data_IF_956952624328
#
_entry.id   IF_956952624328
#
_cell.length_a   1.000
_cell.length_b   1.000
_cell.length_c   1.000
_cell.angle_alpha   90.00
_cell.angle_beta   90.00
_cell.angle_gamma   90.00
#
_symmetry.space_group_name_H-M   'P 1'
#
loop_
_entity.id
_entity.type
_entity.pdbx_description
1 polymer ?
#
# COMPACT_ATOMS: atom_id res chain seq x y z
N UNK A 1 0.91 26.45 -10.06
CA UNK A 1 1.71 27.28 -11.24
C UNK A 1 2.95 27.45 -10.92
N UNK A 2 3.95 27.06 -11.08
CA UNK A 2 5.67 27.58 -11.39
C UNK A 2 5.50 28.67 -12.19
N UNK A 3 6.25 29.95 -11.34
CA UNK A 3 6.33 30.98 -12.03
C UNK A 3 6.91 31.00 -13.93
N UNK A 4 6.32 31.82 -14.58
CA UNK A 4 6.72 31.59 -16.17
C UNK A 4 6.64 30.39 -16.62
N UNK A 5 6.29 29.03 -16.22
CA UNK A 5 6.09 27.86 -16.88
C UNK A 5 4.71 28.02 -17.99
N UNK A 6 3.71 29.11 -17.57
CA UNK A 6 2.24 28.79 -18.07
C UNK A 6 1.08 27.59 -18.53
N UNK A 7 1.58 26.46 -17.69
CA UNK A 7 0.86 25.41 -17.80
C UNK A 7 1.36 24.46 -16.42
N UNK A 8 0.24 23.47 -16.24
CA UNK A 8 0.40 22.79 -14.97
C UNK A 8 1.29 21.74 -15.40
N UNK A 9 2.05 21.28 -14.03
CA UNK A 9 2.96 20.15 -14.19
C UNK A 9 2.70 19.26 -13.48
N UNK A 10 2.06 18.20 -13.38
CA UNK A 10 1.61 16.93 -12.61
C UNK A 10 3.06 16.29 -12.02
N UNK A 11 3.25 16.53 -10.61
CA UNK A 11 3.83 15.94 -9.60
C UNK A 11 3.33 14.60 -9.08
N UNK A 12 4.05 13.88 -8.22
CA UNK A 12 3.83 12.19 -8.05
C UNK A 12 3.56 12.94 -5.89
N UNK A 13 2.99 12.24 -5.38
CA UNK A 13 3.01 11.85 -3.68
C UNK A 13 3.37 10.83 -3.99
N UNK A 14 4.56 10.30 -3.30
CA UNK A 14 5.00 8.59 -2.72
C UNK A 14 4.25 8.96 -1.18
N UNK A 15 3.68 7.42 -0.63
CA UNK A 15 3.03 7.52 -0.11
C UNK A 15 3.43 6.15 1.06
N UNK A 16 4.39 6.21 1.94
CA UNK A 16 4.84 5.05 2.82
C UNK A 16 3.56 5.22 4.39
N UNK A 17 3.75 3.74 4.93
CA UNK A 17 2.89 3.45 5.87
C UNK A 17 4.07 2.89 7.16
N UNK A 18 4.21 2.87 8.04
CA UNK A 18 4.23 1.53 8.99
C UNK A 18 3.05 1.12 10.08
N UNK A 19 2.29 -0.12 9.66
CA UNK A 19 1.36 -0.38 10.22
C UNK A 19 1.57 -1.88 11.42
N UNK A 20 1.97 -2.23 12.59
CA UNK A 20 2.14 -3.30 13.17
C UNK A 20 0.87 -3.67 14.15
N UNK A 21 -0.51 -2.74 14.54
CA UNK A 21 -1.57 -3.45 15.11
C UNK A 21 -2.33 -4.80 14.95
N UNK A 22 -2.08 -4.54 13.39
CA UNK A 22 -2.56 -6.02 12.81
C UNK A 22 -1.94 -7.98 13.13
N UNK A 23 -1.04 -7.08 13.84
CA UNK A 23 0.10 -8.39 14.16
C UNK A 23 0.32 -8.03 16.02
N UNK A 24 -0.14 -7.01 16.71
CA UNK A 24 0.19 -6.73 18.21
C UNK A 24 1.79 -6.06 18.37
N UNK A 25 2.05 -5.66 17.29
CA UNK A 25 3.57 -4.74 17.53
C UNK A 25 3.10 -3.32 17.96
N UNK A 26 4.63 -3.09 18.99
CA UNK A 26 4.65 -1.87 19.82
C UNK A 26 4.93 -0.70 19.18
N UNK A 27 5.57 -0.62 18.00
CA UNK A 27 5.64 0.79 17.53
C UNK A 27 4.22 1.51 16.81
N UNK A 28 4.13 2.28 17.37
CA UNK A 28 3.29 3.34 16.90
C UNK A 28 2.72 3.46 15.28
N UNK A 29 1.93 3.21 14.80
CA UNK A 29 1.92 3.61 13.26
C UNK A 29 2.29 5.09 12.79
N UNK A 30 3.20 4.75 11.49
CA UNK A 30 3.03 6.49 10.93
C UNK A 30 2.88 6.09 9.51
N UNK A 31 2.81 7.04 9.14
CA UNK A 31 2.26 7.57 7.54
C UNK A 31 3.44 8.93 6.94
N UNK A 32 4.41 8.50 6.22
CA UNK A 32 5.19 9.92 5.24
C UNK A 32 4.73 10.05 4.15
N UNK A 33 4.42 11.16 3.95
CA UNK A 33 4.52 11.01 2.43
C UNK A 33 5.45 12.19 1.34
N UNK A 34 6.00 11.75 0.51
CA UNK A 34 7.52 12.92 -0.21
C UNK A 34 6.71 13.04 -1.72
N UNK A 35 7.32 14.35 -1.73
CA UNK A 35 6.79 15.04 -2.97
C UNK A 35 7.85 14.59 -4.30
N UNK A 36 7.59 14.40 -4.95
CA UNK A 36 8.57 14.13 -6.27
C UNK A 36 7.31 15.08 -7.98
N UNK A 37 8.51 15.36 -8.51
CA UNK A 37 8.53 15.67 -9.78
C UNK A 37 8.06 14.88 -11.09
N UNK A 38 8.28 13.40 -10.74
CA UNK A 38 7.89 12.51 -11.86
C UNK A 38 7.97 11.30 -11.06
N UNK A 39 7.48 9.98 -11.50
CA UNK A 39 7.68 8.93 -11.06
C UNK A 39 8.96 7.65 -11.49
N UNK A 40 9.85 8.47 -11.27
CA UNK A 40 10.67 7.43 -11.78
C UNK A 40 11.13 6.38 -10.57
N UNK A 41 11.95 5.50 -10.68
CA UNK A 41 12.53 4.50 -10.02
C UNK A 41 13.16 5.32 -8.58
N UNK A 42 14.17 6.12 -9.16
CA UNK A 42 15.46 6.55 -8.07
C UNK A 42 14.62 7.17 -7.43
N UNK A 43 13.30 7.67 -7.39
CA UNK A 43 12.79 8.47 -6.46
C UNK A 43 12.43 7.18 -4.99
N UNK A 44 11.92 6.44 -5.18
CA UNK A 44 11.48 5.00 -4.34
C UNK A 44 13.07 5.07 -3.52
N UNK A 45 14.18 4.24 -4.62
CA UNK A 45 15.45 4.08 -4.59
C UNK A 45 15.88 5.09 -3.50
N UNK A 46 15.66 5.86 -3.35
CA UNK A 46 16.93 7.15 -2.79
C UNK A 46 15.98 7.47 -1.42
N UNK A 47 14.39 7.14 -1.58
CA UNK A 47 13.81 7.50 -0.22
C UNK A 47 14.22 5.93 0.81
N UNK A 48 14.55 5.03 0.37
CA UNK A 48 14.38 3.42 0.75
C UNK A 48 15.92 2.99 0.56
N UNK A 49 16.90 4.02 0.62
CA UNK A 49 18.52 3.47 0.38
C UNK A 49 19.01 2.88 1.69
N UNK A 50 18.17 3.33 2.73
CA UNK A 50 18.79 2.43 4.53
C UNK A 50 17.43 1.58 4.82
N UNK A 51 16.26 1.29 3.71
CA UNK A 51 15.54 0.26 4.91
C UNK A 51 15.78 -0.95 4.51
N UNK A 52 15.58 -1.94 5.24
CA UNK A 52 16.08 -3.26 4.99
C UNK A 52 14.75 -4.27 5.69
N UNK A 53 14.21 -5.26 5.13
CA UNK A 53 13.14 -6.19 4.80
C UNK A 53 11.89 -6.07 4.09
N UNK A 54 11.01 -6.39 4.81
CA UNK A 54 9.90 -6.35 3.54
C UNK A 54 8.77 -5.19 3.30
N UNK A 55 9.12 -5.35 2.09
CA UNK A 55 8.30 -3.78 1.56
C UNK A 55 6.47 -4.36 0.91
N UNK A 56 5.83 -3.79 1.07
CA UNK A 56 4.23 -3.97 0.95
C UNK A 56 4.04 -3.13 -0.43
N UNK A 57 3.76 -3.75 -1.67
CA UNK A 57 3.69 -3.10 -2.70
C UNK A 57 2.61 -2.92 -3.59
N UNK A 58 2.03 -1.89 -4.18
CA UNK A 58 0.82 -2.02 -5.04
C UNK A 58 0.98 -2.78 -6.36
N UNK A 59 2.16 -2.68 -6.78
CA UNK A 59 1.87 -3.81 -7.63
C UNK A 59 2.33 -2.74 -8.76
N UNK A 60 3.23 -1.54 -8.22
CA UNK A 60 3.97 -0.37 -9.67
C UNK A 60 5.58 -1.51 -9.72
N UNK A 61 5.69 -1.32 -11.15
CA UNK A 61 7.18 -2.44 -11.55
C UNK A 61 8.06 -1.40 -11.09
N UNK A 62 8.19 -0.34 -10.63
CA UNK A 62 9.59 0.71 -10.25
C UNK A 62 10.08 0.09 -8.75
N UNK A 63 9.11 -0.76 -8.40
CA UNK A 63 9.77 -1.26 -6.85
C UNK A 63 10.74 -2.40 -7.23
N UNK A 64 10.48 -3.03 -8.51
CA UNK A 64 10.97 -4.52 -8.62
C UNK A 64 12.86 -4.28 -8.58
N UNK A 65 13.60 -3.16 -8.64
CA UNK A 65 14.70 -2.71 -8.83
C UNK A 65 15.12 -2.73 -7.26
N UNK A 66 14.36 -2.28 -6.72
CA UNK A 66 14.56 -2.10 -4.63
C UNK A 66 15.40 -3.39 -4.24
N UNK A 67 14.92 -4.86 -4.95
CA UNK A 67 15.23 -6.16 -4.63
C UNK A 67 16.38 -6.16 -5.30
N UNK A 68 16.97 -5.67 -5.90
CA UNK A 68 18.32 -5.65 -6.55
C UNK A 68 19.72 -5.88 -5.51
N UNK A 69 19.60 -5.03 -3.92
CA UNK A 69 20.83 -5.23 -3.18
C UNK A 69 20.24 -6.95 -1.92
N UNK A 70 19.20 -7.44 -2.76
CA UNK A 70 18.86 -8.99 -1.70
C UNK A 70 18.52 -7.85 0.00
N UNK A 71 18.07 -6.81 -0.03
CA UNK A 71 18.05 -6.36 1.58
C UNK A 71 16.60 -5.90 1.84
N UNK A 72 15.77 -5.79 0.45
CA UNK A 72 14.88 -5.38 0.61
C UNK A 72 13.71 -6.55 -0.04
N UNK A 73 12.95 -7.27 0.41
CA UNK A 73 11.57 -8.39 -0.03
C UNK A 73 10.84 -7.83 -0.16
N UNK A 74 9.54 -7.87 -1.50
CA UNK A 74 8.75 -7.17 -1.83
C UNK A 74 7.64 -8.32 -1.64
N UNK A 75 6.56 -8.10 -0.45
CA UNK A 75 5.11 -7.86 -0.24
C UNK A 75 3.92 -7.74 -1.54
N UNK A 76 2.88 -8.74 -2.22
CA UNK A 76 2.28 -7.74 -3.22
C UNK A 76 0.67 -7.94 -2.51
N UNK A 77 -0.13 -7.10 -2.90
CA UNK A 77 -1.32 -6.58 -2.74
C UNK A 77 -2.47 -7.57 -3.33
N UNK A 78 -2.60 -8.51 -1.91
CA UNK A 78 -4.00 -9.25 -2.29
C UNK A 78 -5.59 -8.26 -2.95
N UNK A 79 -5.41 -7.31 -2.14
CA UNK A 79 -6.76 -6.10 -2.98
C UNK A 79 -6.18 -6.21 -3.89
N UNK A 80 -4.98 -5.55 -4.07
CA UNK A 80 -4.91 -5.25 -5.98
C UNK A 80 -5.43 -6.02 -7.05
N UNK A 81 -4.97 -7.11 -6.43
CA UNK A 81 -5.42 -8.32 -7.24
C UNK A 81 -6.64 -8.49 -7.32
N UNK A 82 -7.59 -8.95 -6.34
CA UNK A 82 -8.57 -8.94 -5.85
C UNK A 82 -9.45 -8.13 -6.73
N UNK A 83 -9.26 -6.47 -7.07
CA UNK A 83 -9.50 -5.92 -7.95
C UNK A 83 -9.75 -5.77 -9.50
N UNK A 84 -8.75 -6.58 -9.94
CA UNK A 84 -8.69 -6.63 -11.39
C UNK A 84 -9.98 -7.80 -11.29
N UNK A 85 -10.27 -8.73 -10.99
CA UNK A 85 -11.08 -9.65 -10.72
C UNK A 85 -12.24 -9.29 -11.28
N UNK A 86 -12.45 -8.45 -9.81
CA UNK A 86 -13.69 -7.53 -9.37
C UNK A 86 -13.89 -6.30 -10.50
N UNK A 87 -13.64 -5.87 -10.99
CA UNK A 87 -14.02 -5.04 -12.38
C UNK A 87 -14.48 -5.99 -13.76
N UNK A 88 -13.89 -6.91 -13.59
CA UNK A 88 -14.19 -7.93 -14.67
C UNK A 88 -15.71 -8.33 -14.35
N UNK A 89 -15.75 -9.14 -13.16
CA UNK A 89 -17.12 -9.67 -12.75
C UNK A 89 -18.35 -8.28 -12.77
N UNK A 90 -17.90 -6.92 -12.31
CA UNK A 90 -18.79 -6.05 -12.29
C UNK A 90 -19.15 -5.47 -14.12
N UNK A 91 -18.55 -5.54 -14.77
CA UNK A 91 -18.25 -5.22 -16.31
C UNK A 91 -19.08 -6.28 -16.79
N UNK A 92 -19.19 -7.47 -16.64
CA UNK A 92 -19.68 -8.52 -17.08
C UNK A 92 -19.80 -9.81 -15.79
N UNK A 93 -20.56 -10.78 -15.99
CA UNK A 93 -21.03 -11.65 -15.57
C UNK A 93 -20.29 -12.89 -15.62
N UNK A 94 -18.74 -12.90 -15.40
CA UNK A 94 -17.83 -14.38 -15.46
C UNK A 94 -18.14 -15.12 -14.50
N UNK A 95 -18.11 -16.16 -14.81
CA UNK A 95 -18.36 -17.23 -13.56
C UNK A 95 -16.85 -17.60 -13.12
N UNK A 96 -15.60 -17.50 -13.95
CA UNK A 96 -14.49 -17.92 -13.52
C UNK A 96 -13.71 -16.24 -13.05
N UNK A 97 -14.08 -14.86 -13.04
CA UNK A 97 -13.79 -13.99 -12.40
C UNK A 97 -14.85 -14.29 -11.06
N UNK A 98 -15.85 -14.76 -10.80
CA UNK A 98 -16.72 -14.37 -9.57
C UNK A 98 -15.88 -15.56 -8.99
N UNK A 99 -15.99 -16.87 -9.20
CA UNK A 99 -14.69 -17.91 -8.33
C UNK A 99 -13.59 -17.60 -7.90
N UNK A 100 -12.40 -16.52 -9.19
CA UNK A 100 -11.79 -16.40 -8.27
C UNK A 100 -11.65 -15.22 -7.19
N UNK A 101 -12.66 -14.47 -7.56
CA UNK A 101 -13.18 -13.74 -5.87
C UNK A 101 -13.49 -14.71 -4.81
N UNK A 102 -14.55 -15.54 -4.89
CA UNK A 102 -14.65 -16.66 -3.92
C UNK A 102 -13.37 -16.92 -3.23
N UNK A 103 -12.73 -17.55 -4.04
CA UNK A 103 -11.15 -18.36 -3.54
C UNK A 103 -9.99 -16.87 -3.00
N UNK A 104 -10.49 -15.69 -3.25
CA UNK A 104 -9.54 -14.73 -2.50
C UNK A 104 -10.29 -14.58 -1.26
N UNK A 105 -11.91 -14.67 -0.93
CA UNK A 105 -12.59 -14.10 -0.10
C UNK A 105 -12.11 -15.30 0.80
N UNK A 106 -12.11 -16.34 1.06
CA UNK A 106 -11.33 -17.28 1.69
C UNK A 106 -10.30 -16.95 2.41
N UNK A 107 -9.42 -16.40 1.88
CA UNK A 107 -7.84 -15.99 2.29
C UNK A 107 -8.11 -15.03 3.55
N UNK A 108 -8.95 -14.10 2.91
CA UNK A 108 -9.73 -12.57 3.73
C UNK A 108 -10.43 -13.04 5.36
N UNK A 109 -11.26 -13.94 4.84
CA UNK A 109 -12.10 -15.05 6.37
C UNK A 109 -10.91 -15.32 7.14
N UNK A 110 -10.19 -16.01 6.73
CA UNK A 110 -8.79 -16.66 7.67
C UNK A 110 -8.07 -15.63 8.34
N UNK A 111 -7.82 -14.30 7.89
CA UNK A 111 -7.10 -12.90 8.10
C UNK A 111 -8.31 -12.42 9.49
N UNK A 112 -9.38 -12.31 9.26
CA UNK A 112 -10.08 -11.98 10.18
C UNK A 112 -10.18 -12.71 11.42
N UNK A 113 -9.81 -13.98 11.62
CA UNK A 113 -9.70 -14.96 12.88
C UNK A 113 -8.65 -14.40 13.06
N UNK A 114 -7.91 -14.32 12.64
CA UNK A 114 -6.17 -13.65 13.01
C UNK A 114 -5.74 -12.56 13.28
N UNK A 115 -6.60 -11.54 13.14
CA UNK A 115 -6.45 -10.11 13.29
C UNK A 115 -5.75 -9.87 14.99
N UNK A 116 -4.82 -8.60 14.99
CA UNK A 116 -4.53 -8.37 16.14
C UNK A 116 -3.55 -9.44 16.95
N UNK A 117 -3.61 -10.63 16.32
CA UNK A 117 -3.00 -11.92 17.16
C UNK A 117 -1.58 -11.78 17.17
N UNK A 118 -0.83 -12.34 17.74
CA UNK A 118 0.99 -12.30 18.10
C UNK A 118 1.14 -12.76 16.44
N UNK A 119 2.48 -12.60 15.89
CA UNK A 119 3.00 -13.08 14.64
C UNK A 119 3.02 -14.93 14.29
N UNK A 120 3.62 -15.24 16.02
CA UNK A 120 3.33 -16.46 15.72
C UNK A 120 2.40 -17.44 15.78
N UNK A 121 1.06 -16.53 15.68
CA UNK A 121 -0.14 -17.44 15.82
C UNK A 121 -0.54 -17.06 14.26
N UNK A 122 -0.16 -16.10 14.13
CA UNK A 122 -0.70 -15.58 12.85
C UNK A 122 -0.24 -16.79 11.78
N UNK A 123 1.23 -16.78 11.84
CA UNK A 123 1.51 -18.08 10.88
C UNK A 123 1.50 -19.06 10.85
N UNK A 124 0.64 -19.57 12.22
CA UNK A 124 0.22 -21.26 12.54
C UNK A 124 -0.78 -21.14 11.67
N UNK A 125 -1.44 -20.25 11.80
CA UNK A 125 -3.00 -20.55 11.42
C UNK A 125 -3.11 -20.08 9.83
N UNK A 126 -2.31 -19.48 9.51
CA UNK A 126 -1.93 -19.07 7.82
C UNK A 126 -1.45 -20.37 7.48
N UNK A 127 -0.41 -21.10 7.61
CA UNK A 127 -0.12 -22.73 7.40
C UNK A 127 -0.87 -23.31 7.54
N UNK A 128 -1.69 -23.54 8.70
CA UNK A 128 -3.26 -24.56 8.30
C UNK A 128 -4.05 -24.42 7.23
N UNK A 129 -4.78 -22.90 7.27
CA UNK A 129 -6.21 -22.62 6.74
C UNK A 129 -5.50 -22.05 5.14
N UNK A 130 -4.44 -20.85 5.50
CA UNK A 130 -4.36 -20.09 4.38
C UNK A 130 -3.46 -20.84 3.01
N UNK A 131 -2.52 -21.54 3.51
CA UNK A 131 -1.76 -22.15 2.70
C UNK A 131 -2.44 -23.28 1.48
N UNK A 132 -3.14 -24.14 2.20
CA UNK A 132 -4.40 -24.78 1.26
C UNK A 132 -5.35 -24.36 0.12
N UNK A 133 -5.60 -22.80 0.87
CA UNK A 133 -6.73 -22.17 0.03
C UNK A 133 -5.87 -21.57 -1.80
N UNK A 134 -4.58 -20.97 -1.08
CA UNK A 134 -3.45 -20.73 -2.13
C UNK A 134 -2.68 -21.28 -2.35
N UNK A 135 -2.22 -22.81 -2.00
CA UNK A 135 -2.21 -23.70 -3.29
C UNK A 135 -2.95 -24.35 -4.38
N UNK A 136 -4.48 -24.29 -3.99
CA UNK A 136 -5.76 -24.53 -4.72
C UNK A 136 -6.08 -23.21 -6.01
N UNK A 137 -5.66 -21.84 -5.37
CA UNK A 137 -6.04 -21.08 -6.00
C UNK A 137 -4.98 -21.38 -7.16
N UNK A 138 -3.66 -21.40 -7.10
CA UNK A 138 -2.61 -21.10 -7.33
C UNK A 138 -2.55 -22.45 -8.89
N UNK A 139 -3.17 -23.70 -8.28
CA UNK A 139 -3.62 -24.63 -9.44
C UNK A 139 -4.71 -25.06 -10.10
N UNK A 140 -5.65 -23.94 -10.08
CA UNK A 140 -6.90 -23.38 -10.59
C UNK A 140 -6.63 -22.24 -11.94
N UNK A 141 -5.48 -21.17 -10.98
CA UNK A 141 -5.23 -20.41 -12.55
C UNK A 141 -4.04 -20.79 -13.97
N UNK A 142 -3.18 -21.76 -12.74
CA UNK A 142 -2.69 -22.58 -13.82
C UNK A 142 -3.44 -23.13 -15.00
N UNK A 143 -4.34 -23.91 -14.46
CA UNK A 143 -4.76 -24.75 -15.33
C UNK A 143 -5.98 -23.94 -16.01
N UNK A 144 -6.70 -22.81 -16.09
CA UNK A 144 -7.45 -22.20 -16.54
C UNK A 144 -7.01 -21.37 -17.20
N UNK A 145 -5.83 -20.75 -17.20
CA UNK A 145 -5.15 -19.51 -18.30
C UNK A 145 -5.08 -19.91 -19.25
N UNK A 146 -4.53 -21.10 -19.90
CA UNK A 146 -4.27 -21.23 -21.15
C UNK A 146 -5.78 -21.52 -22.03
N UNK A 147 -6.93 -22.03 -21.24
CA UNK A 147 -8.35 -21.95 -22.11
C UNK A 147 -8.66 -20.54 -22.37
N UNK A 148 -8.22 -19.20 -21.93
CA UNK A 148 -8.68 -17.95 -22.26
C UNK A 148 -7.85 -17.37 -23.29
N UNK A 149 -8.59 -16.66 -24.12
CA UNK A 149 -8.03 -15.61 -25.03
C UNK A 149 -6.93 -14.83 -24.60
N UNK A 150 -5.42 -14.96 -25.44
CA UNK A 150 -4.46 -14.38 -24.52
C UNK A 150 -4.55 -12.97 -24.22
N UNK A 151 -5.51 -11.93 -25.22
CA UNK A 151 -5.37 -11.01 -24.61
C UNK A 151 -6.91 -10.28 -23.64
N UNK A 152 -7.11 -11.59 -23.15
CA UNK A 152 -8.58 -11.16 -22.50
C UNK A 152 -8.41 -10.45 -21.22
N UNK A 153 -9.00 -9.59 -21.00
CA UNK A 153 -9.12 -9.37 -19.27
C UNK A 153 -9.20 -9.90 -18.07
N UNK A 154 -9.34 -11.29 -18.77
CA UNK A 154 -9.55 -12.46 -17.52
C UNK A 154 -8.30 -13.19 -17.72
N UNK A 155 -7.42 -13.22 -18.89
CA UNK A 155 -5.90 -13.55 -18.93
C UNK A 155 -5.19 -12.68 -18.15
N UNK A 156 -5.14 -11.35 -18.65
CA UNK A 156 -4.54 -10.48 -17.95
C UNK A 156 -4.68 -10.36 -16.23
N UNK A 157 -5.62 -10.27 -15.95
CA UNK A 157 -6.05 -10.69 -14.42
C UNK A 157 -5.14 -12.32 -13.49
N UNK A 158 -5.66 -13.26 -14.47
CA UNK A 158 -4.73 -14.45 -13.91
C UNK A 158 -2.91 -14.50 -13.93
N UNK A 159 -2.78 -13.84 -14.97
CA UNK A 159 -1.17 -13.50 -15.36
C UNK A 159 -0.77 -12.33 -14.25
N UNK A 160 -1.56 -11.25 -14.18
CA UNK A 160 -1.04 -10.77 -12.79
C UNK A 160 -0.70 -11.19 -11.79
N UNK A 161 -1.92 -12.07 -11.29
CA UNK A 161 -1.83 -12.52 -10.41
C UNK A 161 -0.72 -13.85 -9.76
N UNK A 162 -0.20 -15.04 -11.04
CA UNK A 162 0.46 -15.46 -11.04
C UNK A 162 2.15 -14.99 -11.17
N UNK A 163 2.61 -13.77 -12.12
CA UNK A 163 3.14 -12.98 -12.18
C UNK A 163 4.09 -12.42 -10.78
N UNK A 164 3.29 -12.70 -9.98
CA UNK A 164 3.12 -11.83 -8.32
C UNK A 164 3.36 -12.81 -7.41
N UNK A 165 3.52 -14.04 -7.59
CA UNK A 165 2.99 -15.35 -6.99
C UNK A 165 3.99 -15.27 -5.93
N UNK A 166 5.30 -15.12 -5.59
CA UNK A 166 6.04 -15.06 -4.69
C UNK A 166 5.88 -13.88 -3.48
N UNK A 167 5.23 -12.99 -3.76
CA UNK A 167 4.75 -11.85 -3.61
C UNK A 167 3.96 -11.66 -2.55
N UNK A 168 2.99 -12.31 -3.36
CA UNK A 168 1.13 -12.70 -2.52
C UNK A 168 1.34 -13.83 -1.80
N UNK A 169 2.55 -14.73 -1.61
CA UNK A 169 2.29 -15.85 -0.65
C UNK A 169 3.44 -15.49 0.55
N UNK A 170 3.97 -14.37 0.13
CA UNK A 170 4.85 -13.93 1.43
C UNK A 170 4.18 -13.80 2.88
N UNK A 171 3.37 -13.33 2.99
CA UNK A 171 2.21 -13.86 4.21
C UNK A 171 2.39 -14.68 4.88
N UNK A 172 2.57 -16.01 3.98
CA UNK A 172 2.87 -17.09 4.84
C UNK A 172 3.83 -17.72 5.39
N UNK A 173 5.00 -16.96 5.27
CA UNK A 173 6.46 -17.14 5.60
C UNK A 173 6.61 -16.28 6.80
N UNK A 174 5.90 -14.96 7.20
CA UNK A 174 6.01 -14.41 8.22
C UNK A 174 4.56 -13.85 8.71
N UNK A 175 4.16 -14.20 10.27
CA UNK A 175 3.40 -13.34 10.78
C UNK A 175 3.30 -11.61 10.72
N UNK A 176 4.29 -11.05 10.38
CA UNK A 176 4.00 -9.74 10.55
C UNK A 176 3.77 -9.39 9.47
N UNK A 177 3.80 -9.46 7.86
CA UNK A 177 2.76 -9.71 6.98
C UNK A 177 1.96 -9.47 6.49
N UNK A 178 1.21 -8.64 6.28
CA UNK A 178 -0.15 -8.42 6.44
C UNK A 178 -0.73 -8.98 4.76
N UNK A 179 -2.06 -9.49 4.14
CA UNK A 179 -2.34 -9.43 2.81
C UNK A 179 -2.57 -8.43 1.89
N UNK A 180 -2.61 -7.02 2.21
CA UNK A 180 -2.80 -5.89 1.29
C UNK A 180 -2.43 -4.75 2.12
N UNK A 181 -2.01 -3.71 1.44
CA UNK A 181 -1.76 -2.42 1.48
C UNK A 181 -2.21 -1.30 1.96
N UNK A 182 -3.93 -1.89 2.39
CA UNK A 182 -5.13 -0.97 3.08
C UNK A 182 -4.20 0.69 3.97
N UNK A 183 -3.48 -0.13 4.92
CA UNK A 183 -2.80 1.31 5.62
C UNK A 183 -2.34 2.66 5.15
N UNK A 184 -1.89 2.31 3.88
CA UNK A 184 -1.31 3.30 3.19
C UNK A 184 -2.39 3.57 2.32
N UNK A 185 -2.97 2.95 1.85
CA UNK A 185 -4.53 3.15 0.76
C UNK A 185 -5.07 4.15 1.69
N UNK A 186 -5.48 3.89 3.15
CA UNK A 186 -6.36 4.81 4.01
C UNK A 186 -5.29 6.09 4.40
N UNK A 187 -4.04 6.25 4.59
CA UNK A 187 -3.47 7.16 4.90
C UNK A 187 -3.26 8.21 3.97
N UNK A 188 -3.58 7.58 2.33
CA UNK A 188 -3.56 8.59 1.43
C UNK A 188 -4.57 9.19 0.69
N UNK A 189 -6.07 8.30 1.14
CA UNK A 189 -7.24 8.57 0.71
C UNK A 189 -7.25 10.27 1.01
N UNK A 190 -7.28 10.93 2.42
CA UNK A 190 -7.51 12.36 2.36
C UNK A 190 -7.06 12.77 1.49
N UNK A 191 -5.69 12.55 0.81
CA UNK A 191 -5.24 13.66 -0.13
C UNK A 191 -5.83 13.58 -1.06
N UNK A 192 -5.64 11.98 -1.66
CA UNK A 192 -6.19 12.14 -2.76
C UNK A 192 -7.82 12.43 -2.79
N UNK A 193 -8.94 12.64 -2.03
CA UNK A 193 -9.91 13.35 -2.29
C UNK A 193 -9.73 14.92 -2.03
N UNK A 194 -8.59 15.68 -1.21
CA UNK A 194 -8.68 16.90 -1.29
C UNK A 194 -7.80 17.32 -2.05
N UNK A 195 -7.56 16.91 -3.26
CA UNK A 195 -7.02 17.16 -4.52
C UNK A 195 -8.39 18.03 -5.55
N UNK A 196 -9.65 17.42 -5.14
CA UNK A 196 -10.90 17.56 -5.87
C UNK A 196 -11.31 19.19 -5.49
N UNK A 197 -10.94 19.30 -4.30
CA UNK A 197 -10.79 20.91 -3.56
C UNK A 197 -9.85 22.30 -3.42
N UNK A 198 -8.27 21.32 -3.78
CA UNK A 198 -7.32 22.28 -3.95
C UNK A 198 -6.70 21.89 -5.39
N UNK A 199 -7.13 22.11 -6.09
CA UNK A 199 -6.61 21.30 -7.55
C UNK A 199 -5.03 21.36 -7.73
N UNK A 200 -4.37 22.41 -7.28
CA UNK A 200 -3.23 22.98 -7.23
C UNK A 200 -2.11 23.32 -5.84
N UNK A 201 -0.94 22.26 -5.62
CA UNK A 201 -0.06 22.74 -4.85
C UNK A 201 0.54 23.93 -5.05
N UNK A 202 0.64 24.83 -5.70
CA UNK A 202 0.83 25.89 -5.86
C UNK A 202 2.28 26.06 -6.91
N UNK A 203 3.47 25.03 -6.01
CA UNK A 203 4.64 25.13 -6.39
C UNK A 203 5.03 23.39 -5.92
N UNK A 204 6.31 23.40 -6.81
CA UNK A 204 7.45 22.36 -6.17
C UNK A 204 7.60 22.36 -5.00
N UNK A 205 7.58 23.55 -4.09
CA UNK A 205 8.31 24.07 -2.85
C UNK A 205 6.66 24.01 -1.62
N UNK A 206 6.04 24.35 -2.16
CA UNK A 206 4.17 23.96 -1.89
C UNK A 206 3.89 22.59 -1.88
N UNK A 207 4.14 21.66 -2.55
CA UNK A 207 4.03 20.52 -2.86
C UNK A 207 4.70 19.54 -2.08
N UNK A 208 5.99 19.88 -1.18
CA UNK A 208 6.94 19.47 -0.44
C UNK A 208 6.51 19.91 0.65
N UNK A 209 5.66 20.97 1.05
CA UNK A 209 5.63 21.19 2.57
C UNK A 209 4.69 20.89 2.77
N UNK A 210 3.38 20.94 1.71
CA UNK A 210 2.15 19.79 1.67
C UNK A 210 2.52 18.63 2.43
N UNK A 211 3.19 17.67 1.28
CA UNK A 211 4.17 16.31 1.85
C UNK A 211 4.19 16.24 3.67
N UNK A 212 5.08 17.22 4.00
CA UNK A 212 5.12 16.96 5.60
C UNK A 212 4.45 17.54 6.45
N UNK A 213 3.23 18.63 6.13
CA UNK A 213 2.21 18.96 6.38
C UNK A 213 1.19 17.49 7.16
N UNK A 214 0.65 16.63 5.59
CA UNK A 214 0.18 15.58 5.72
C UNK A 214 0.42 14.61 6.34
N UNK A 215 2.15 14.44 5.60
CA UNK A 215 2.63 13.18 6.99
C UNK A 215 2.20 13.37 8.61
N UNK A 216 2.59 14.59 9.03
CA UNK A 216 2.13 14.76 10.21
C UNK A 216 1.04 14.54 10.93
N UNK A 217 -0.08 15.26 10.12
CA UNK A 217 -1.53 15.23 10.46
C UNK A 217 -1.95 13.68 10.73
N UNK A 218 -1.60 13.07 9.32
CA UNK A 218 -2.03 11.31 8.71
C UNK A 218 -1.45 10.86 10.39
N UNK A 219 -0.01 11.02 10.53
CA UNK A 219 0.66 10.31 11.56
C UNK A 219 -0.38 10.70 12.82
N UNK A 220 -0.38 12.04 13.24
CA UNK A 220 -0.94 12.51 14.73
C UNK A 220 -2.61 11.12 14.54
N UNK A 221 -2.94 11.52 13.26
CA UNK A 221 -4.91 10.30 13.38
C UNK A 221 -4.53 9.57 13.42
N UNK A 222 -3.55 7.90 13.25
CA UNK A 222 -3.32 7.04 13.38
C UNK A 222 -3.04 6.74 14.62
N UNK A 223 -2.31 7.38 15.37
CA UNK A 223 -2.45 7.95 17.01
C UNK A 223 -3.11 8.15 17.68
N UNK A 224 -4.43 8.04 17.13
CA UNK A 224 -5.73 8.68 18.01
C UNK A 224 -5.53 10.60 18.59
N UNK A 225 -4.67 11.18 17.98
CA UNK A 225 -4.04 12.74 17.96
C UNK A 225 -5.44 13.62 17.36
N UNK A 226 -5.92 14.24 17.99
CA UNK A 226 -6.51 15.13 17.69
C UNK A 226 -5.51 16.41 16.82
N UNK A 227 -5.93 16.21 15.30
CA UNK A 227 -4.90 17.03 14.41
C UNK A 227 -5.13 18.39 14.72
N UNK A 228 -6.28 19.03 14.63
CA UNK A 228 -6.63 20.41 15.02
C UNK A 228 -5.42 21.06 16.02
N UNK A 229 -5.88 20.73 17.48
CA UNK A 229 -5.57 20.72 18.75
C UNK A 229 -4.18 20.75 19.05
N UNK A 230 -3.22 19.86 17.92
CA UNK A 230 -1.86 19.32 17.88
C UNK A 230 -0.98 20.59 16.96
N UNK A 231 -1.88 20.88 16.16
CA UNK A 231 -1.22 21.67 15.05
C UNK A 231 -1.50 23.21 15.90
N UNK A 232 -2.45 23.41 16.55
CA UNK A 232 -2.61 24.45 17.28
C UNK A 232 -1.53 24.76 18.18
N UNK A 233 -1.36 23.49 19.34
CA UNK A 233 -0.06 23.58 19.92
C UNK A 233 0.80 23.98 19.49
N UNK A 234 1.57 22.84 18.45
CA UNK A 234 3.15 22.95 17.66
C UNK A 234 2.58 24.57 17.19
N UNK A 235 2.15 25.18 16.95
CA UNK A 235 2.11 26.79 15.86
C UNK A 235 2.05 27.77 17.25
N UNK A 236 1.28 27.09 18.33
CA UNK A 236 1.41 28.15 19.46
C UNK A 236 2.95 28.18 20.02
N UNK A 237 3.44 27.23 20.38
CA UNK A 237 4.73 26.95 20.74
C UNK A 237 6.04 27.49 19.98
N UNK A 238 5.58 27.37 18.66
CA UNK A 238 6.83 27.90 17.76
C UNK A 238 6.92 29.10 17.72
N UNK A 239 5.69 30.10 18.25
CA UNK A 239 5.44 31.74 18.32
C UNK A 239 5.80 32.05 19.33
N UNK A 240 6.22 30.90 20.56
CA UNK A 240 6.81 31.23 21.94
C UNK A 240 8.37 31.01 21.80
N UNK A 241 8.84 30.73 20.90
CA UNK A 241 10.38 30.35 20.72
C UNK A 241 10.30 29.37 20.90
N UNK A 242 9.60 28.43 20.95
CA UNK A 242 10.00 27.10 21.58
C UNK A 242 11.10 26.53 20.36
N UNK A 243 12.42 25.61 20.26
CA UNK A 243 13.27 25.26 19.57
C UNK A 243 12.63 24.40 18.66
N UNK A 244 12.54 24.36 17.30
CA UNK A 244 12.00 23.54 15.76
C UNK A 244 13.27 22.30 16.06
N UNK A 245 13.80 22.33 17.27
CA UNK A 245 14.46 20.69 17.10
C UNK A 245 13.56 19.67 18.22
N UNK A 246 12.59 19.96 18.98
CA UNK A 246 11.91 19.88 19.86
C UNK A 246 10.46 19.67 19.69
N UNK A 247 9.90 20.06 18.62
CA UNK A 247 8.65 20.07 18.41
C UNK A 247 8.30 19.09 17.78
#
# INVERSE_FOLDING_TARGET
LDPGRGRTKIGRLWAYAREQRGWSGADPPAAVFIYAPDRRVERPEAHLAQFKGVLHVDGYAGFERLTASGKIKLAACWAHTRRKFYEIAEAEVTPLATEALRRIALLYAVEELVRGQSPAHRLAVRRARSKPIVDALQSWLEATLPSLPPRGKLAEAMRYALTRWDGLTRFLDDGRIELDTNPVERAIRPVALGRKNHLFAGSDGGAERWAVIGSLIETAKLNGVEPYAWLKDVLTRMLAGHPASRL
#
